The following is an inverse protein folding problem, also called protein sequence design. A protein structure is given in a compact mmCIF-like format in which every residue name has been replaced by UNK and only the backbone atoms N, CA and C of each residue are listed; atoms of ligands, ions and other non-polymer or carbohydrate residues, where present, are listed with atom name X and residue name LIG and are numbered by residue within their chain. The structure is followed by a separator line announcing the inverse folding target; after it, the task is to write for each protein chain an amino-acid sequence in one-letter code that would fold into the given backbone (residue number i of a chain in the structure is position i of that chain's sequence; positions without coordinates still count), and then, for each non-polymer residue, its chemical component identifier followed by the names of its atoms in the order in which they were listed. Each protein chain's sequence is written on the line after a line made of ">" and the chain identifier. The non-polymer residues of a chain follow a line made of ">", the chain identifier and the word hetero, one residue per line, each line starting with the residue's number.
data_IF_326189040936
#
_entry.id   IF_326189040936
#
_cell.length_a   1.000
_cell.length_b   1.000
_cell.length_c   1.000
_cell.angle_alpha   90.00
_cell.angle_beta   90.00
_cell.angle_gamma   90.00
#
_symmetry.space_group_name_H-M   'P 1'
#
loop_
_entity.id
_entity.type
_entity.pdbx_description
1 polymer ?
#
# COMPACT_ATOMS: atom_id res chain seq x y z
N UNK A 1 9.97 19.88 -3.66
CA UNK A 1 9.65 18.53 -3.23
C UNK A 1 11.24 17.68 -2.82
N UNK A 2 11.45 17.07 -1.38
CA UNK A 2 12.29 16.67 -1.31
C UNK A 2 12.52 14.66 -2.01
N UNK A 3 12.97 14.38 -2.08
CA UNK A 3 13.22 13.36 -3.51
C UNK A 3 13.78 12.23 -1.92
N UNK A 4 13.22 11.21 -1.51
CA UNK A 4 13.79 10.64 -0.85
C UNK A 4 13.73 8.48 -1.21
N UNK A 5 14.25 8.20 -0.85
CA UNK A 5 14.01 6.54 -1.13
C UNK A 5 13.24 5.90 -1.11
N UNK A 6 12.53 4.72 -1.43
CA UNK A 6 11.30 4.38 -1.10
C UNK A 6 11.40 3.44 0.05
N UNK A 7 12.56 2.99 0.42
CA UNK A 7 12.70 2.68 1.53
C UNK A 7 12.45 3.43 2.86
N UNK A 8 13.11 4.78 2.95
CA UNK A 8 12.33 5.85 3.99
C UNK A 8 10.92 6.37 3.74
N UNK A 9 10.64 6.07 2.70
CA UNK A 9 9.33 6.55 2.61
C UNK A 9 8.62 5.15 3.36
N UNK A 10 8.71 4.13 2.93
CA UNK A 10 7.60 3.03 4.11
C UNK A 10 8.18 3.19 5.22
N UNK A 11 9.45 2.93 5.99
CA UNK A 11 10.11 3.71 7.16
C UNK A 11 8.89 4.11 7.56
N UNK A 12 8.94 5.73 6.86
CA UNK A 12 8.00 6.62 7.85
C UNK A 12 6.18 5.99 7.87
N UNK A 13 6.11 5.69 6.48
CA UNK A 13 4.51 4.88 6.68
C UNK A 13 4.38 3.43 7.82
N UNK A 14 5.11 2.71 7.81
CA UNK A 14 5.56 1.39 9.06
C UNK A 14 5.33 2.44 10.29
N UNK A 15 6.15 3.16 10.88
CA UNK A 15 6.49 4.27 12.29
C UNK A 15 4.66 4.80 12.04
N UNK A 16 4.50 5.31 11.16
CA UNK A 16 2.79 5.49 11.53
C UNK A 16 1.83 4.69 11.87
N UNK A 17 2.08 3.48 10.64
CA UNK A 17 0.94 2.47 11.27
C UNK A 17 0.99 1.77 12.53
N UNK A 18 2.66 1.42 13.41
CA UNK A 18 2.38 0.42 14.30
C UNK A 18 1.69 1.84 15.37
N UNK A 19 1.65 3.22 15.09
CA UNK A 19 1.25 3.74 16.65
C UNK A 19 -0.55 3.61 16.30
N UNK A 20 -1.08 3.72 15.34
CA UNK A 20 -2.43 3.34 15.05
C UNK A 20 -2.69 2.28 13.83
N UNK A 21 -2.64 0.79 13.87
CA UNK A 21 -2.85 -0.09 13.07
C UNK A 21 -4.20 0.22 12.11
N UNK A 22 -5.28 0.51 13.11
CA UNK A 22 -6.97 0.35 13.08
C UNK A 22 -6.83 1.59 11.42
N UNK A 23 -8.13 1.35 11.00
CA UNK A 23 -8.39 1.65 9.82
C UNK A 23 -7.74 2.01 8.34
N UNK A 24 -6.34 1.53 8.62
CA UNK A 24 -5.34 1.64 7.42
C UNK A 24 -6.15 0.84 5.91
N UNK A 25 -5.86 1.50 5.43
CA UNK A 25 -6.45 0.68 3.47
C UNK A 25 -5.30 0.89 2.88
N UNK A 26 -4.72 -0.30 1.69
CA UNK A 26 -4.21 0.49 0.90
C UNK A 26 -4.46 -0.31 -0.71
N UNK A 27 -3.86 0.90 -1.23
CA UNK A 27 -4.24 0.53 -2.61
C UNK A 27 -3.41 0.77 -3.72
N UNK A 28 -3.63 -0.01 -4.61
CA UNK A 28 -2.33 0.13 -5.63
C UNK A 28 -3.14 -0.19 -7.09
N UNK A 29 -2.63 1.00 -7.88
CA UNK A 29 -2.99 1.26 -9.54
C UNK A 29 -2.39 1.36 -10.37
N UNK A 30 -2.34 1.62 -11.79
CA UNK A 30 -1.54 2.46 -12.17
C UNK A 30 -2.34 3.38 -13.20
N UNK A 31 -1.41 4.70 -13.64
CA UNK A 31 -1.80 5.74 -14.27
C UNK A 31 -2.23 5.48 -15.36
N UNK A 32 -2.55 6.04 -16.94
CA UNK A 32 -2.80 6.00 -18.12
C UNK A 32 -1.33 5.58 -18.82
N UNK A 33 -0.04 6.16 -17.83
CA UNK A 33 0.90 6.22 -18.20
C UNK A 33 1.24 4.82 -18.14
N UNK A 34 1.12 4.03 -17.30
CA UNK A 34 1.42 2.70 -16.68
C UNK A 34 2.30 2.70 -15.63
N UNK A 35 2.71 4.14 -14.93
CA UNK A 35 3.40 4.33 -13.43
C UNK A 35 2.70 3.50 -12.71
N UNK A 36 2.87 2.59 -11.31
CA UNK A 36 2.01 2.29 -10.24
C UNK A 36 2.13 3.56 -9.35
N UNK A 37 0.91 4.05 -9.05
CA UNK A 37 0.62 4.34 -7.68
C UNK A 37 0.23 3.83 -6.59
N UNK A 38 0.86 3.59 -5.26
CA UNK A 38 0.34 3.30 -4.33
C UNK A 38 0.06 4.06 -2.96
N UNK A 39 -1.55 4.08 -2.55
CA UNK A 39 -1.64 4.80 -2.21
C UNK A 39 -2.08 4.02 -0.53
N UNK A 40 -1.36 4.54 0.70
CA UNK A 40 -1.92 4.58 2.53
C UNK A 40 -3.05 5.31 2.56
N UNK A 41 -4.05 5.20 2.87
CA UNK A 41 -4.96 5.38 3.81
C UNK A 41 -4.95 5.07 4.98
N UNK A 42 -4.91 6.40 5.82
CA UNK A 42 -5.35 5.76 7.55
C UNK A 42 -6.25 6.84 8.02
N UNK A 43 -6.85 6.94 9.14
CA UNK A 43 -7.45 8.12 9.75
C UNK A 43 -7.06 9.45 9.79
N UNK A 44 -5.98 9.53 10.15
CA UNK A 44 -5.08 10.78 10.15
C UNK A 44 -4.59 11.42 8.79
N UNK A 45 -3.75 10.62 8.24
CA UNK A 45 -3.13 10.74 7.00
C UNK A 45 -3.20 9.87 5.63
N UNK A 46 -2.55 10.06 4.43
CA UNK A 46 -2.40 9.61 3.17
C UNK A 46 -1.28 10.16 3.09
N UNK A 47 -0.85 8.72 2.75
CA UNK A 47 0.54 8.65 1.96
C UNK A 47 0.28 8.33 0.35
N UNK A 48 0.57 9.10 -0.89
CA UNK A 48 0.68 8.85 -2.20
C UNK A 48 1.86 8.81 -3.06
N UNK A 49 2.02 7.55 -3.49
CA UNK A 49 3.74 7.21 -3.73
C UNK A 49 3.31 6.80 -5.26
N UNK A 50 4.02 7.87 -6.39
CA UNK A 50 4.49 7.06 -7.73
C UNK A 50 5.56 6.44 -7.94
N UNK A 51 5.83 5.70 -8.57
CA UNK A 51 6.77 4.93 -8.97
C UNK A 51 6.76 4.36 -10.25
N UNK A 52 8.10 4.39 -10.75
CA UNK A 52 8.30 4.06 -11.78
C UNK A 52 8.22 2.49 -12.38
N UNK A 53 8.30 1.44 -11.07
CA UNK A 53 7.99 0.28 -11.86
C UNK A 53 7.70 -0.79 -10.07
N UNK A 54 6.78 -1.52 -9.85
CA UNK A 54 6.11 -2.37 -8.99
C UNK A 54 7.70 -3.91 -8.74
N UNK A 55 7.93 -4.13 -9.74
CA UNK A 55 8.67 -5.02 -9.93
C UNK A 55 10.11 -4.89 -10.04
N UNK A 56 10.95 -3.62 -9.66
CA UNK A 56 12.22 -3.32 -9.60
C UNK A 56 12.54 -3.71 -8.34
N UNK A 57 13.79 -4.24 -7.16
CA UNK A 57 14.30 -3.82 -6.31
C UNK A 57 14.34 -2.48 -5.23
N UNK A 58 15.08 -1.74 -6.49
CA UNK A 58 15.10 -0.15 -6.01
C UNK A 58 14.12 0.63 -7.03
N UNK A 59 13.27 0.72 -6.59
CA UNK A 59 12.12 1.51 -7.92
C UNK A 59 12.26 3.39 -7.46
N UNK A 60 12.46 3.64 -8.43
CA UNK A 60 12.63 5.59 -8.22
C UNK A 60 10.88 5.99 -8.24
N UNK A 61 10.67 6.67 -7.17
CA UNK A 61 9.73 7.17 -6.46
C UNK A 61 9.62 8.77 -6.22
N UNK A 62 8.52 9.00 -6.37
CA UNK A 62 8.30 10.69 -5.53
C UNK A 62 6.87 10.02 -4.84
N UNK A 63 7.02 10.85 -3.72
CA UNK A 63 5.60 10.61 -2.61
C UNK A 63 5.11 11.83 -1.61
N UNK A 64 4.32 12.10 -1.44
CA UNK A 64 4.17 13.34 -0.70
C UNK A 64 3.23 12.65 0.66
N UNK A 65 3.00 12.97 1.71
CA UNK A 65 2.36 12.77 2.93
C UNK A 65 1.19 13.91 3.26
N UNK A 66 -0.12 13.62 3.35
CA UNK A 66 -0.72 14.64 3.48
C UNK A 66 -1.63 14.24 4.64
N UNK A 67 -0.62 14.85 5.95
CA UNK A 67 -1.28 14.91 7.39
C UNK A 67 -2.43 15.74 7.58
N UNK A 68 -3.00 15.59 8.24
CA UNK A 68 -4.36 15.62 9.04
C UNK A 68 -5.37 15.81 8.31
N UNK A 69 -5.40 15.23 6.89
CA UNK A 69 -6.62 15.62 5.31
C UNK A 69 -7.06 14.23 6.63
N UNK A 70 -8.62 15.03 7.07
CA UNK A 70 -9.32 13.86 7.77
C UNK A 70 -10.18 13.01 6.40
N UNK A 71 -9.66 11.64 6.70
CA UNK A 71 -9.99 10.62 5.07
C UNK A 71 -11.94 10.06 5.89
N UNK A 72 -12.51 11.19 5.88
CA UNK A 72 -14.13 10.51 6.10
C UNK A 72 -14.34 10.14 4.66
N UNK A 73 -13.21 9.83 3.81
CA UNK A 73 -13.01 9.11 2.53
C UNK A 73 -13.09 7.19 2.68
N UNK A 74 -11.94 7.53 3.53
CA UNK A 74 -11.87 6.19 4.10
C UNK A 74 -12.94 5.10 4.62
N UNK A 75 -14.03 5.73 5.11
CA UNK A 75 -14.91 5.06 6.14
C UNK A 75 -15.60 4.88 4.83
N UNK A 76 -15.74 5.82 3.28
CA UNK A 76 -16.93 5.26 2.32
C UNK A 76 -15.75 4.76 1.52
N UNK A 77 -15.01 3.91 1.75
CA UNK A 77 -14.34 2.96 0.99
C UNK A 77 -15.07 2.00 1.42
N UNK A 78 -15.58 0.74 1.12
CA UNK A 78 -15.74 -0.78 1.30
C UNK A 78 -14.95 -1.66 0.87
N UNK A 79 -13.43 -1.57 1.94
CA UNK A 79 -13.18 -2.36 2.05
C UNK A 79 -12.49 -2.99 3.29
N UNK A 80 -11.82 -4.17 4.02
CA UNK A 80 -11.40 -4.66 4.58
C UNK A 80 -10.22 -3.66 5.49
N UNK A 81 -10.17 -3.12 6.41
CA UNK A 81 -8.76 -2.78 6.93
C UNK A 81 -7.47 -3.64 6.88
N UNK A 82 -6.04 -3.04 5.62
CA UNK A 82 -5.27 -3.70 5.99
C UNK A 82 -4.50 -3.06 7.08
N UNK A 83 -3.52 -4.76 7.30
CA UNK A 83 -2.72 -4.46 8.50
C UNK A 83 -1.66 -6.01 8.57
N UNK A 84 -1.44 -6.14 9.80
CA UNK A 84 -0.53 -7.23 9.86
C UNK A 84 -1.46 -7.94 10.98
N UNK A 85 -1.99 -9.22 10.60
CA UNK A 85 -2.22 -10.58 11.42
C UNK A 85 -1.79 -11.44 11.89
N UNK A 86 -1.19 -11.87 12.73
CA UNK A 86 -0.25 -13.23 13.48
C UNK A 86 -1.72 -14.35 13.29
N UNK A 87 -1.22 -15.54 12.84
CA UNK A 87 -1.85 -16.48 12.54
C UNK A 87 -1.78 -18.38 13.30
N UNK A 88 -2.11 -18.70 13.64
CA UNK A 88 -1.63 -19.71 13.80
C UNK A 88 -1.47 -21.11 13.44
N UNK A 89 -0.50 -21.41 13.64
CA UNK A 89 0.09 -22.58 13.04
C UNK A 89 -0.67 -23.75 12.25
N UNK A 90 -1.78 -23.90 12.89
CA UNK A 90 -2.64 -24.79 12.24
C UNK A 90 -3.53 -23.90 10.76
N UNK A 91 -3.73 -23.06 11.66
CA UNK A 91 -4.74 -21.76 9.86
C UNK A 91 -3.61 -21.84 9.22
N UNK A 92 -2.03 -22.02 9.31
CA UNK A 92 -1.15 -21.54 8.56
C UNK A 92 -1.05 -22.82 7.56
N UNK A 93 -1.06 -23.62 8.11
CA UNK A 93 -1.01 -24.97 7.35
C UNK A 93 -2.17 -25.32 6.13
N UNK A 94 -3.50 -24.97 7.07
CA UNK A 94 -4.69 -25.25 6.19
C UNK A 94 -4.38 -24.43 5.11
N UNK A 95 -3.96 -22.97 5.21
CA UNK A 95 -3.68 -21.92 4.12
C UNK A 95 -2.66 -22.86 2.89
N UNK A 96 -1.24 -23.19 3.69
CA UNK A 96 -0.75 -23.49 2.30
C UNK A 96 -0.72 -24.77 1.61
N UNK A 97 -2.29 -25.71 2.30
CA UNK A 97 -2.77 -27.11 2.07
C UNK A 97 -3.41 -26.77 1.05
N UNK A 98 -4.30 -25.96 1.21
CA UNK A 98 -5.33 -25.36 0.11
C UNK A 98 -4.79 -24.56 -1.11
N UNK A 99 -3.55 -23.91 -0.76
CA UNK A 99 -3.09 -22.86 -2.13
C UNK A 99 -2.11 -23.95 -2.96
N UNK A 100 -2.08 -25.08 -2.20
CA UNK A 100 -1.29 -26.38 -2.71
C UNK A 100 -2.25 -27.06 -3.89
N UNK A 101 -3.51 -26.78 -3.70
CA UNK A 101 -4.35 -27.48 -4.45
C UNK A 101 -5.54 -26.86 -5.32
N UNK A 102 -4.49 -25.61 -5.41
CA UNK A 102 -5.16 -24.20 -6.61
C UNK A 102 -6.52 -24.52 -6.26
N UNK A 103 -6.69 -24.13 -4.37
CA UNK A 103 -7.72 -23.52 -3.96
C UNK A 103 -7.76 -22.61 -3.08
N UNK A 104 -8.63 -21.28 -2.69
CA UNK A 104 -8.63 -20.12 -1.95
C UNK A 104 -9.27 -20.61 -0.77
N UNK A 105 -8.47 -20.24 0.02
CA UNK A 105 -9.46 -20.70 1.45
C UNK A 105 -10.30 -19.65 2.15
N UNK A 106 -11.24 -19.01 0.97
CA UNK A 106 -12.11 -17.79 1.19
C UNK A 106 -12.66 -17.32 2.92
N UNK A 107 -13.56 -18.50 3.26
CA UNK A 107 -13.66 -18.50 4.62
C UNK A 107 -12.86 -18.56 5.44
N UNK A 108 -11.28 -19.09 5.62
CA UNK A 108 -10.45 -18.94 6.60
C UNK A 108 -9.64 -17.61 6.46
N UNK A 109 -9.75 -16.99 5.19
CA UNK A 109 -9.25 -15.52 5.13
C UNK A 109 -10.17 -14.49 5.15
N UNK A 110 -11.39 -14.74 5.56
CA UNK A 110 -12.63 -13.76 5.95
C UNK A 110 -12.43 -13.58 7.35
N UNK A 111 -12.38 -14.91 7.97
CA UNK A 111 -12.12 -14.62 9.55
C UNK A 111 -10.85 -14.47 9.76
N UNK A 112 -10.14 -13.98 9.05
CA UNK A 112 -8.87 -13.61 9.38
C UNK A 112 -9.10 -12.10 8.94
N UNK A 113 -9.40 -11.63 8.06
CA UNK A 113 -9.70 -10.22 8.09
C UNK A 113 -10.36 -9.57 9.07
N UNK A 114 -11.35 -10.10 9.80
CA UNK A 114 -12.17 -9.96 10.82
C UNK A 114 -11.34 -9.58 11.84
N UNK A 115 -9.84 -10.25 11.83
CA UNK A 115 -9.36 -10.05 13.36
C UNK A 115 -8.53 -8.23 13.24
N UNK A 116 -8.71 -7.85 14.49
CA UNK A 116 -8.02 -6.48 14.59
C UNK A 116 -5.96 -6.66 14.06
N UNK A 117 -5.86 -6.14 13.38
CA UNK A 117 -4.71 -5.55 12.51
C UNK A 117 -3.65 -5.24 13.90
N UNK A 118 -2.41 -5.57 13.89
CA UNK A 118 -1.23 -4.65 15.24
C UNK A 118 -0.05 -4.61 14.50
N UNK A 119 0.45 -3.47 15.10
CA UNK A 119 1.72 -3.55 15.05
C UNK A 119 2.75 -4.13 15.03
N UNK A 120 3.80 -3.80 13.85
CA UNK A 120 4.64 -4.54 13.58
C UNK A 120 5.80 -4.82 14.49
N UNK A 121 6.23 -4.23 15.83
CA UNK A 121 6.98 -4.34 17.04
C UNK A 121 6.36 -5.03 17.90
N UNK A 122 4.80 -5.35 17.58
CA UNK A 122 4.06 -6.39 18.64
C UNK A 122 3.33 -8.03 18.04
N UNK A 123 4.63 -7.97 16.93
CA UNK A 123 4.51 -9.16 16.24
C UNK A 123 5.34 -9.98 17.26
N UNK A 124 5.04 -11.06 17.47
CA UNK A 124 6.00 -12.31 17.93
C UNK A 124 6.78 -12.96 16.51
N UNK A 125 8.26 -13.22 17.20
CA UNK A 125 9.18 -13.70 15.78
C UNK A 125 8.66 -14.72 15.37
N UNK A 126 7.91 -15.97 16.55
CA UNK A 126 7.80 -17.44 15.94
C UNK A 126 6.31 -17.85 15.36
N UNK A 127 5.49 -16.50 15.21
CA UNK A 127 4.54 -16.70 14.11
C UNK A 127 4.44 -16.83 13.01
N UNK A 128 3.64 -17.31 11.89
CA UNK A 128 3.41 -16.63 10.74
C UNK A 128 2.48 -15.17 10.55
N UNK A 129 2.52 -14.31 9.74
CA UNK A 129 2.24 -13.29 9.91
C UNK A 129 1.72 -12.47 8.38
N UNK A 130 -0.12 -12.77 8.35
CA UNK A 130 -0.13 -12.10 7.31
C UNK A 130 -0.40 -10.74 6.81
N UNK A 131 -0.09 -10.04 5.87
CA UNK A 131 -0.29 -8.71 5.89
C UNK A 131 -1.36 -8.54 4.47
N UNK A 132 -2.38 -7.51 4.98
CA UNK A 132 -3.06 -7.19 3.99
C UNK A 132 -4.42 -6.79 4.85
N UNK A 133 -5.70 -6.38 3.17
CA UNK A 133 -5.72 -6.65 2.16
C UNK A 133 -4.67 -5.58 1.36
N UNK A 134 -4.22 -5.74 0.05
CA UNK A 134 -3.69 -4.79 -0.82
C UNK A 134 -4.81 -4.78 -1.87
N UNK A 135 -5.69 -3.78 -2.00
CA UNK A 135 -6.29 -3.73 -3.39
C UNK A 135 -5.83 -3.54 -4.01
N UNK A 136 -5.91 -4.11 -5.50
CA UNK A 136 -5.16 -3.75 -6.56
C UNK A 136 -6.51 -2.89 -7.42
N UNK A 137 -6.30 -1.90 -7.95
CA UNK A 137 -7.76 -1.67 -9.37
C UNK A 137 -7.27 -1.19 -10.27
N UNK A 138 -8.17 -0.93 -11.12
CA UNK A 138 -7.73 -0.23 -12.50
C UNK A 138 -7.24 1.29 -12.55
N UNK A 139 -8.00 1.64 -11.88
CA UNK A 139 -8.23 3.68 -11.17
C UNK A 139 -8.17 3.62 -9.81
N UNK A 140 -7.55 4.85 -9.09
CA UNK A 140 -7.67 4.89 -7.89
C UNK A 140 -8.73 5.07 -8.00
N UNK A 141 -9.33 4.92 -6.39
CA UNK A 141 -10.52 5.44 -5.54
C UNK A 141 -10.07 6.75 -5.31
N UNK A 142 -10.58 7.48 -6.71
CA UNK A 142 -10.03 8.99 -6.54
C UNK A 142 -11.52 9.49 -5.98
N UNK A 143 -10.86 10.25 -4.53
CA UNK A 143 -11.94 10.62 -3.61
C UNK A 143 -11.92 12.04 -3.99
N UNK A 144 -11.16 13.27 -4.82
CA UNK A 144 -11.00 14.48 -4.45
C UNK A 144 -10.49 14.71 -6.15
N UNK A 145 -11.10 15.65 -6.61
CA UNK A 145 -10.45 16.56 -7.73
C UNK A 145 -8.65 17.01 -7.13
N UNK A 146 -8.21 17.32 -5.86
CA UNK A 146 -7.30 17.38 -5.48
C UNK A 146 -6.05 16.56 -5.41
N UNK A 147 -7.17 14.98 -5.30
CA UNK A 147 -6.15 13.48 -5.83
C UNK A 147 -5.86 13.64 -6.75
N UNK A 148 -6.52 14.09 -8.03
CA UNK A 148 -6.32 13.55 -9.24
C UNK A 148 -5.32 14.41 -9.90
N UNK A 149 -5.03 15.73 -9.31
CA UNK A 149 -4.20 17.05 -9.22
C UNK A 149 -2.67 16.56 -8.59
N UNK A 150 -2.91 15.70 -7.94
CA UNK A 150 -1.61 15.37 -7.19
C UNK A 150 -1.27 13.74 -8.03
N UNK A 151 -2.11 13.16 -7.97
CA UNK A 151 -1.30 11.92 -8.84
C UNK A 151 -0.51 12.22 -10.10
N UNK A 152 -0.91 13.72 -11.02
CA UNK A 152 -0.58 14.22 -12.15
C UNK A 152 0.53 14.70 -11.97
N UNK A 153 0.66 15.35 -10.84
CA UNK A 153 2.00 16.09 -10.32
C UNK A 153 3.14 15.33 -9.75
N UNK A 154 2.73 13.96 -9.46
CA UNK A 154 3.59 12.81 -9.01
C UNK A 154 4.61 12.44 -9.85
N UNK A 155 3.59 12.25 -11.47
CA UNK A 155 3.89 11.87 -12.58
C UNK A 155 4.76 12.63 -13.89
N UNK A 156 4.49 13.82 -12.82
CA UNK A 156 5.54 14.84 -13.65
C UNK A 156 6.75 14.65 -12.73
N UNK A 157 6.74 14.93 -11.32
CA UNK A 157 8.07 14.80 -10.94
C UNK A 157 8.74 13.41 -10.72
N UNK A 158 7.76 12.23 -11.01
CA UNK A 158 8.28 11.31 -11.43
C UNK A 158 9.63 11.01 -12.74
N UNK A 159 8.77 11.71 -13.65
CA UNK A 159 9.29 12.19 -15.11
C UNK A 159 10.71 12.51 -15.20
N UNK A 160 10.30 13.85 -13.98
CA UNK A 160 12.01 14.80 -14.43
C UNK A 160 12.68 13.75 -13.53
N UNK A 161 12.85 12.83 -12.70
CA UNK A 161 13.39 12.54 -12.18
C UNK A 161 14.09 11.48 -12.84
N UNK A 162 13.46 10.65 -14.06
CA UNK A 162 13.97 9.68 -14.44
C UNK A 162 14.79 10.34 -15.70
N UNK A 163 14.07 11.50 -16.31
CA UNK A 163 15.13 12.47 -17.30
C UNK A 163 15.68 12.66 -16.88
N UNK A 164 16.46 13.54 -16.02
CA UNK A 164 17.89 13.55 -14.69
C UNK A 164 18.94 12.46 -14.89
N UNK A 165 18.46 11.45 -14.72
CA UNK A 165 19.06 9.82 -14.90
C UNK A 165 19.59 9.42 -15.88
N UNK A 166 18.75 9.86 -17.10
CA UNK A 166 18.99 9.93 -18.42
C UNK A 166 18.16 8.24 -19.26
N UNK A 167 17.51 7.45 -17.82
CA UNK A 167 16.86 6.13 -18.49
C UNK A 167 15.20 6.53 -18.52
N UNK A 168 14.95 7.46 -18.95
CA UNK A 168 13.45 7.67 -19.19
C UNK A 168 12.82 7.33 -20.22
N UNK A 169 13.70 7.77 -21.24
CA UNK A 169 13.66 6.27 -22.50
C UNK A 169 13.24 5.12 -22.51
N UNK A 170 13.38 4.45 -21.38
CA UNK A 170 13.19 2.94 -21.28
C UNK A 170 11.36 3.04 -20.55
N UNK A 171 10.59 4.10 -20.57
CA UNK A 171 9.71 4.07 -20.64
C UNK A 171 8.65 4.99 -21.51
N UNK A 172 8.87 5.16 -22.83
CA UNK A 172 8.37 5.86 -23.48
C UNK A 172 7.81 5.10 -25.12
#
# INVERSE_FOLDING_TARGET
>A
MNVESFENILKKVHASYNKNPLGWKVFISNDEKGFPTIIFFSPDEIWEIKLDSLYKPNPICVGLNLKNENSDLVDKLDSPHYGFRPVEDNIAKSIIEALSKNEVPVQILNSILKRTPKPLEELGKDKMILHGPVIRSQKLPLVSEKQIDLDLKLRQELQKLLMNRGIYSLYT
#
